data_IF_433168784986
#
_entry.id   IF_433168784986
#
_cell.length_a   1.000
_cell.length_b   1.000
_cell.length_c   1.000
_cell.angle_alpha   90.00
_cell.angle_beta   90.00
_cell.angle_gamma   90.00
#
_symmetry.space_group_name_H-M   'P 1'
#
loop_
_entity.id
_entity.type
_entity.pdbx_description
1 polymer ?
#
# COMPACT_ATOMS: atom_id res chain seq x y z
N UNK A 1 0.65 15.60 16.25
CA UNK A 1 1.00 14.42 15.11
C UNK A 1 -0.01 14.74 14.05
N UNK A 2 0.04 14.61 12.77
CA UNK A 2 0.42 14.88 11.71
C UNK A 2 -0.17 13.19 11.13
N UNK A 3 -1.65 12.95 11.02
CA UNK A 3 -2.32 12.02 9.82
C UNK A 3 -2.00 12.13 8.66
N UNK A 4 -1.89 11.50 8.14
CA UNK A 4 -1.77 11.00 6.47
C UNK A 4 -3.22 9.97 5.91
N UNK A 5 -3.32 10.00 5.10
CA UNK A 5 -4.16 8.37 4.39
C UNK A 5 -2.87 7.54 3.61
N UNK A 6 -1.82 7.55 4.18
CA UNK A 6 -0.09 6.44 4.03
C UNK A 6 0.82 7.84 3.94
N UNK A 7 1.65 6.56 3.87
CA UNK A 7 3.39 7.13 4.02
C UNK A 7 3.29 8.06 2.74
N UNK A 8 2.73 7.70 1.49
CA UNK A 8 3.17 8.69 0.09
C UNK A 8 2.46 9.70 0.23
N UNK A 9 1.68 9.94 1.20
CA UNK A 9 0.71 11.24 1.37
C UNK A 9 1.62 11.87 2.62
N UNK A 10 2.22 11.76 3.30
CA UNK A 10 3.50 11.80 4.40
C UNK A 10 4.68 12.36 3.50
N UNK A 11 4.96 11.49 2.32
CA UNK A 11 6.21 11.85 1.59
C UNK A 11 5.93 13.08 1.05
N UNK A 12 4.77 13.19 0.37
CA UNK A 12 4.73 14.28 -0.60
C UNK A 12 4.44 15.75 0.38
N UNK A 13 3.98 15.27 1.42
CA UNK A 13 4.14 16.47 2.43
C UNK A 13 5.56 17.40 3.17
N UNK A 14 5.82 16.38 3.70
CA UNK A 14 7.42 16.55 3.66
C UNK A 14 8.57 16.76 2.40
N UNK A 15 7.90 16.39 1.47
CA UNK A 15 9.19 17.30 0.67
C UNK A 15 8.56 18.52 -0.02
N UNK A 16 7.26 18.83 -0.01
CA UNK A 16 6.15 20.17 -0.37
C UNK A 16 7.32 21.18 0.78
N UNK A 17 7.52 20.59 1.87
CA UNK A 17 8.00 21.57 3.07
C UNK A 17 9.43 21.69 2.90
N UNK A 18 10.24 20.95 2.68
CA UNK A 18 11.76 20.83 2.55
C UNK A 18 11.92 22.02 0.92
N UNK A 19 11.10 21.75 0.48
CA UNK A 19 11.13 23.08 -0.68
C UNK A 19 10.52 24.48 -0.25
N UNK A 20 9.70 24.33 0.50
CA UNK A 20 9.87 25.64 0.83
C UNK A 20 10.24 26.06 2.31
N UNK A 21 11.59 25.23 2.20
CA UNK A 21 12.78 25.63 3.33
C UNK A 21 12.70 25.50 5.02
N UNK A 22 11.59 24.44 5.10
CA UNK A 22 11.18 24.30 6.47
C UNK A 22 12.17 23.53 6.94
N UNK A 23 12.49 23.57 8.35
CA UNK A 23 13.58 22.88 8.99
C UNK A 23 12.62 22.42 9.66
N UNK A 24 12.35 20.49 9.83
CA UNK A 24 12.22 19.85 11.23
C UNK A 24 12.59 18.07 11.29
N UNK A 25 12.66 17.71 12.46
CA UNK A 25 12.53 16.17 11.97
C UNK A 25 11.18 15.49 12.47
N UNK A 26 11.43 14.40 11.66
CA UNK A 26 9.93 13.22 11.17
C UNK A 26 10.71 12.30 11.88
N UNK A 27 9.89 11.43 12.50
CA UNK A 27 9.94 10.29 13.14
C UNK A 27 9.21 8.88 12.20
N UNK A 28 9.60 8.07 12.42
CA UNK A 28 9.11 6.82 11.32
C UNK A 28 7.41 6.41 12.07
N UNK A 29 6.34 7.02 10.41
CA UNK A 29 5.43 6.47 10.06
C UNK A 29 4.93 5.18 11.06
N UNK A 30 3.63 5.48 11.70
CA UNK A 30 2.95 4.47 12.10
C UNK A 30 1.73 4.33 11.99
N UNK A 31 1.46 3.28 12.09
CA UNK A 31 -0.49 2.78 11.67
C UNK A 31 -1.31 3.54 12.81
N UNK A 32 -2.41 4.13 12.47
CA UNK A 32 -3.32 4.50 13.27
C UNK A 32 -4.20 3.75 13.70
N UNK A 33 -3.78 2.82 14.44
CA UNK A 33 -4.75 1.93 15.01
C UNK A 33 -6.18 2.23 15.78
N UNK A 34 -7.43 1.79 15.21
CA UNK A 34 -8.40 1.89 15.76
C UNK A 34 -9.18 0.63 16.58
N UNK A 35 -9.88 1.14 17.89
CA UNK A 35 -11.00 -0.13 18.97
C UNK A 35 -11.85 -0.04 17.89
N UNK A 36 -12.49 -1.23 17.61
CA UNK A 36 -14.15 -1.59 16.99
C UNK A 36 -14.49 -2.79 17.50
N UNK A 37 -15.47 -2.61 18.44
CA UNK A 37 -16.22 -4.17 19.07
C UNK A 37 -15.20 -4.71 20.31
N UNK A 38 -14.34 -4.12 20.97
CA UNK A 38 -13.14 -3.99 21.84
C UNK A 38 -12.01 -5.09 21.17
N UNK A 39 -11.85 -4.61 19.96
CA UNK A 39 -10.62 -5.67 19.52
C UNK A 39 -9.78 -4.18 18.36
N UNK A 40 -8.73 -4.55 18.62
CA UNK A 40 -7.46 -3.79 17.92
C UNK A 40 -7.79 -3.96 16.60
N UNK A 41 -8.10 -2.92 15.61
CA UNK A 41 -7.71 -3.05 14.51
C UNK A 41 -7.01 -2.31 13.42
N UNK A 42 -6.06 -2.85 12.69
CA UNK A 42 -5.43 -2.48 12.22
C UNK A 42 -5.72 -1.80 10.43
N UNK A 43 -5.29 -0.47 10.20
CA UNK A 43 -5.87 -0.07 8.76
C UNK A 43 -5.43 -0.73 7.67
N UNK A 44 -6.40 -1.77 6.89
CA UNK A 44 -5.81 -2.73 5.53
C UNK A 44 -6.15 -1.44 4.30
N UNK A 45 -5.43 -1.71 3.52
CA UNK A 45 -5.28 -1.34 1.75
C UNK A 45 -5.41 -2.56 1.02
N UNK A 46 -5.65 -2.28 -0.20
CA UNK A 46 -5.50 -3.03 -1.53
C UNK A 46 -4.50 -2.31 -2.34
N UNK A 47 -4.30 -2.84 -2.82
CA UNK A 47 -3.05 -2.99 -4.01
C UNK A 47 -3.73 -3.17 -5.40
N UNK A 48 -3.82 -2.60 -6.20
CA UNK A 48 -4.55 -3.34 -7.65
C UNK A 48 -3.38 -3.15 -8.77
N UNK A 49 -2.58 -4.01 -9.12
CA UNK A 49 -1.72 -4.08 -10.02
C UNK A 49 -2.49 -4.71 -11.31
N UNK A 50 -2.18 -3.86 -12.53
CA UNK A 50 -2.45 -4.17 -14.17
C UNK A 50 -0.97 -4.36 -14.88
N UNK A 51 -0.47 -5.17 -15.18
CA UNK A 51 0.52 -5.65 -15.45
C UNK A 51 -0.11 -6.16 -17.04
N UNK A 52 1.06 -5.70 -17.68
CA UNK A 52 1.34 -6.47 -19.21
C UNK A 52 1.29 -7.91 -19.07
N UNK A 53 0.40 -9.18 -19.50
CA UNK A 53 0.72 -10.15 -19.65
C UNK A 53 1.88 -10.92 -19.73
N UNK A 54 3.01 -10.04 -19.86
CA UNK A 54 4.35 -11.22 -19.76
C UNK A 54 4.84 -10.72 -18.39
N UNK A 55 4.21 -10.45 -17.73
CA UNK A 55 4.86 -9.92 -16.22
C UNK A 55 4.47 -10.69 -14.88
N UNK A 56 3.14 -10.68 -15.53
CA UNK A 56 2.21 -11.89 -14.46
C UNK A 56 3.11 -12.11 -13.50
N UNK A 57 3.87 -13.35 -13.89
CA UNK A 57 4.39 -14.62 -13.10
C UNK A 57 5.24 -13.96 -12.45
N UNK A 58 6.36 -12.91 -12.62
CA UNK A 58 7.06 -12.14 -12.27
C UNK A 58 6.78 -11.93 -10.73
N UNK A 59 5.42 -10.94 -10.74
CA UNK A 59 5.37 -10.36 -10.07
C UNK A 59 4.55 -11.67 -8.87
N UNK A 60 3.90 -12.38 -9.31
CA UNK A 60 3.31 -13.32 -8.61
C UNK A 60 4.37 -14.12 -7.47
N UNK A 61 5.82 -14.27 -8.33
CA UNK A 61 6.90 -15.02 -7.60
C UNK A 61 7.74 -13.43 -6.45
N UNK A 62 7.72 -12.57 -6.99
CA UNK A 62 8.28 -11.26 -6.25
C UNK A 62 7.12 -11.28 -4.40
N UNK A 63 5.87 -10.93 -5.08
CA UNK A 63 5.17 -10.78 -4.28
C UNK A 63 4.47 -12.32 -3.27
N UNK A 64 4.93 -13.92 -3.67
CA UNK A 64 4.99 -14.78 -2.76
C UNK A 64 6.42 -15.01 -1.87
N UNK A 65 6.87 -14.45 -2.68
CA UNK A 65 8.22 -15.15 -2.03
C UNK A 65 8.72 -13.89 -0.43
N UNK A 66 8.18 -12.55 -0.11
CA UNK A 66 9.28 -12.00 0.95
C UNK A 66 8.46 -11.00 1.97
N UNK A 67 7.07 -11.17 1.50
CA UNK A 67 5.86 -10.07 2.27
C UNK A 67 4.83 -10.70 2.96
N UNK A 68 4.50 -10.51 3.82
CA UNK A 68 3.76 -11.26 4.82
C UNK A 68 2.76 -11.46 4.45
N UNK A 69 1.54 -12.83 4.56
CA UNK A 69 0.26 -13.18 4.68
C UNK A 69 -0.50 -12.61 3.29
N UNK A 70 0.09 -12.95 2.08
CA UNK A 70 -0.84 -12.11 0.64
C UNK A 70 -1.92 -13.23 -0.18
N UNK A 71 -2.86 -13.14 0.71
CA UNK A 71 -4.01 -13.86 -0.67
C UNK A 71 -3.94 -12.88 -1.54
N UNK A 72 -4.46 -13.94 -2.69
CA UNK A 72 -4.70 -13.33 -3.70
C UNK A 72 -6.38 -13.11 -4.21
N UNK A 73 -6.51 -11.91 -3.49
CA UNK A 73 -8.16 -11.73 -3.68
C UNK A 73 -8.86 -12.00 -4.91
N UNK A 74 -8.71 -11.51 -6.29
CA UNK A 74 -9.21 -11.82 -7.00
C UNK A 74 -8.46 -11.77 -8.37
N UNK A 75 -8.22 -12.32 -9.38
CA UNK A 75 -7.79 -11.90 -10.81
C UNK A 75 -8.78 -11.87 -11.66
N UNK A 76 -9.17 -10.76 -12.20
CA UNK A 76 -9.92 -10.14 -13.05
C UNK A 76 -9.15 -9.89 -14.68
N UNK A 77 -9.44 -11.16 -15.59
CA UNK A 77 -9.18 -11.20 -17.18
C UNK A 77 -10.41 -9.91 -17.68
N UNK A 78 -10.08 -8.87 -17.66
CA UNK A 78 -10.69 -8.26 -18.90
C UNK A 78 -10.31 -8.50 -20.47
N UNK A 79 -11.64 -8.41 -21.12
CA UNK A 79 -11.34 -9.00 -22.50
C UNK A 79 -10.19 -8.38 -23.35
N UNK A 80 -9.40 -7.70 -22.74
CA UNK A 80 -8.73 -6.21 -23.48
C UNK A 80 -7.50 -6.60 -22.38
N UNK A 81 -6.64 -7.86 -22.34
CA UNK A 81 -5.09 -7.42 -22.71
C UNK A 81 -4.64 -7.36 -21.16
N UNK A 82 -5.45 -6.97 -20.37
CA UNK A 82 -4.81 -6.92 -19.19
C UNK A 82 -5.61 -7.33 -18.21
N UNK A 83 -4.71 -7.86 -17.24
CA UNK A 83 -5.49 -8.77 -15.76
C UNK A 83 -5.17 -7.63 -14.55
N UNK A 84 -5.98 -7.96 -14.02
CA UNK A 84 -6.43 -7.06 -12.62
C UNK A 84 -5.69 -7.57 -11.57
N UNK A 85 -4.66 -7.35 -10.48
CA UNK A 85 -4.78 -8.62 -9.61
C UNK A 85 -4.81 -7.31 -8.08
N UNK A 86 -5.38 -7.81 -7.30
CA UNK A 86 -5.57 -7.37 -5.75
C UNK A 86 -5.60 -7.88 -4.69
N UNK A 87 -4.11 -7.70 -3.73
CA UNK A 87 -3.26 -7.77 -2.82
C UNK A 87 -4.05 -6.75 -1.53
N UNK A 88 -4.28 -7.49 -0.37
CA UNK A 88 -4.47 -6.80 1.01
C UNK A 88 -3.32 -6.39 1.51
N UNK A 89 -2.82 -5.21 1.80
CA UNK A 89 -1.62 -4.91 2.50
C UNK A 89 -2.83 -4.27 4.28
N UNK A 90 -1.71 -5.00 4.64
CA UNK A 90 -1.22 -4.50 6.24
C UNK A 90 -0.58 -3.50 6.27
N UNK A 91 -1.31 -2.29 6.64
CA UNK A 91 -0.46 -0.71 7.25
C UNK A 91 0.11 -0.57 8.75
#
# INVERSE_FOLDING_TARGET
MVAGRGELHLSILVETMRREQFEFQVSRPEPVTKVIDGKIQNPMKFLTLAPMTNMSGLLRSIYQGDWRNYEICAMTKMATFTSSIRFPLEA
#
